data_IF_759130388312
#
_entry.id   IF_759130388312
#
_cell.length_a   1.000
_cell.length_b   1.000
_cell.length_c   1.000
_cell.angle_alpha   90.00
_cell.angle_beta   90.00
_cell.angle_gamma   90.00
#
_symmetry.space_group_name_H-M   'P 1'
#
loop_
_entity.id
_entity.type
_entity.pdbx_description
1 polymer ?
#
# COMPACT_ATOMS: atom_id res chain seq x y z
N UNK A 1 -22.84 -3.56 -10.07
CA UNK A 1 -22.03 -2.20 -10.21
C UNK A 1 -20.60 -2.47 -11.07
N UNK A 2 -20.51 -1.47 -11.81
CA UNK A 2 -18.71 -1.65 -12.54
C UNK A 2 -18.15 -0.68 -11.38
N UNK A 3 -16.90 -1.94 -11.10
CA UNK A 3 -15.65 -1.25 -10.15
C UNK A 3 -14.71 -0.23 -10.71
N UNK A 4 -14.48 0.07 -11.81
CA UNK A 4 -13.72 0.73 -12.58
C UNK A 4 -14.23 2.19 -11.77
N UNK A 5 -13.08 3.14 -11.79
CA UNK A 5 -13.14 5.00 -11.24
C UNK A 5 -12.90 5.17 -12.80
N UNK A 6 -13.29 6.64 -12.66
CA UNK A 6 -13.34 7.49 -14.01
C UNK A 6 -13.56 8.98 -13.35
N UNK A 7 -14.28 10.12 -14.19
CA UNK A 7 -14.48 11.14 -13.79
C UNK A 7 -16.02 11.44 -13.00
N UNK A 8 -16.45 10.57 -12.99
CA UNK A 8 -17.90 10.56 -12.12
C UNK A 8 -17.61 10.16 -10.78
N UNK A 9 -17.69 10.06 -9.87
CA UNK A 9 -17.71 9.56 -8.76
C UNK A 9 -18.46 8.80 -8.02
N UNK A 10 -18.05 7.56 -7.45
CA UNK A 10 -18.69 6.27 -6.87
C UNK A 10 -18.93 6.12 -5.32
N UNK A 11 -17.84 7.04 -5.12
CA UNK A 11 -17.79 6.45 -3.15
C UNK A 11 -18.82 7.01 -3.06
N UNK A 12 -18.98 6.16 -1.66
CA UNK A 12 -20.07 6.59 -1.08
C UNK A 12 -19.53 7.14 0.83
N UNK A 13 -18.41 7.22 0.55
CA UNK A 13 -17.43 8.14 1.72
C UNK A 13 -16.28 8.46 1.72
N UNK A 14 -15.65 8.99 2.78
CA UNK A 14 -13.78 9.00 3.00
C UNK A 14 -13.61 9.18 4.33
N UNK A 15 -12.20 8.53 4.26
CA UNK A 15 -11.54 8.70 5.26
C UNK A 15 -10.31 9.66 5.56
N UNK A 16 -10.02 10.10 6.84
CA UNK A 16 -8.79 11.33 6.93
C UNK A 16 -7.70 10.04 8.04
N UNK A 17 -6.63 10.30 7.98
CA UNK A 17 -5.44 10.17 9.02
C UNK A 17 -4.52 11.54 8.64
N UNK A 18 -3.74 10.92 10.15
CA UNK A 18 -2.83 11.94 10.05
C UNK A 18 -1.67 11.30 10.47
N UNK A 19 -0.26 11.49 10.01
CA UNK A 19 0.98 11.14 10.24
C UNK A 19 1.90 11.99 10.36
N UNK A 20 2.97 11.65 10.76
CA UNK A 20 4.10 12.23 10.98
C UNK A 20 5.09 12.31 9.33
N UNK A 21 4.66 11.58 8.75
CA UNK A 21 5.41 10.62 7.19
C UNK A 21 3.92 10.28 6.89
N UNK A 22 4.48 10.30 5.24
CA UNK A 22 3.52 9.58 4.02
C UNK A 22 2.85 8.10 4.30
N UNK A 23 4.13 7.49 5.01
CA UNK A 23 4.07 6.04 5.19
C UNK A 23 2.96 5.70 6.12
N UNK A 24 2.94 6.57 7.33
CA UNK A 24 2.62 6.22 8.97
C UNK A 24 0.64 6.87 7.92
N UNK A 25 0.47 7.88 7.67
CA UNK A 25 -0.63 8.64 7.28
C UNK A 25 -1.41 7.53 6.26
N UNK A 26 -0.66 7.19 5.28
CA UNK A 26 -1.34 5.89 4.34
C UNK A 26 -1.98 5.22 5.01
N UNK A 27 -0.75 4.55 5.73
CA UNK A 27 -1.49 2.70 6.50
C UNK A 27 -2.61 3.31 7.29
N UNK A 28 -2.58 4.28 7.96
CA UNK A 28 -3.67 4.40 8.71
C UNK A 28 -4.72 4.69 8.07
N UNK A 29 -4.77 5.40 7.32
CA UNK A 29 -5.74 5.69 5.94
C UNK A 29 -6.79 4.33 5.73
N UNK A 30 -5.75 3.88 5.08
CA UNK A 30 -6.13 2.60 4.56
C UNK A 30 -6.86 1.41 5.53
N UNK A 31 -6.31 1.54 6.43
CA UNK A 31 -6.93 0.22 8.00
C UNK A 31 -8.13 0.94 8.45
N UNK A 32 -8.75 2.36 7.80
CA UNK A 32 -10.14 2.85 8.31
C UNK A 32 -11.23 2.89 7.11
N UNK A 33 -10.45 2.18 5.83
CA UNK A 33 -11.74 2.48 4.90
C UNK A 33 -11.99 0.77 5.00
N UNK A 34 -11.26 -0.45 5.57
CA UNK A 34 -12.04 -1.73 5.30
C UNK A 34 -11.94 -2.31 6.64
N UNK A 35 -12.39 -3.37 7.55
CA UNK A 35 -12.21 -3.84 8.74
C UNK A 35 -11.25 -4.51 8.68
N UNK A 36 -11.26 -5.40 7.67
CA UNK A 36 -10.40 -6.85 7.00
C UNK A 36 -9.43 -5.97 6.40
N UNK A 37 -8.85 -4.95 5.91
CA UNK A 37 -7.54 -4.27 6.14
C UNK A 37 -6.54 -3.92 6.91
N UNK A 38 -5.43 -4.75 7.34
CA UNK A 38 -4.80 -4.17 8.42
C UNK A 38 -3.10 -3.28 8.07
N UNK A 39 -3.80 -2.78 6.46
CA UNK A 39 -2.61 -1.66 6.28
C UNK A 39 -2.24 -2.13 4.31
N UNK A 40 -1.30 -1.86 3.72
CA UNK A 40 -0.67 -1.99 2.63
C UNK A 40 -0.49 -3.01 2.15
N UNK A 41 -1.23 -3.93 2.29
CA UNK A 41 -0.82 -5.88 2.30
C UNK A 41 -0.94 -6.34 1.08
N UNK A 42 0.84 -6.75 0.23
CA UNK A 42 0.56 -7.29 -1.32
C UNK A 42 -0.10 -8.52 -1.67
N UNK A 43 -0.31 -9.15 -0.66
CA UNK A 43 -1.04 -10.59 -0.42
C UNK A 43 -2.82 -10.59 -0.79
N UNK A 44 -3.25 -9.47 -0.46
CA UNK A 44 -4.42 -9.32 -0.83
C UNK A 44 -5.26 -9.44 -1.98
N UNK A 45 -4.29 -9.16 -2.98
CA UNK A 45 -4.98 -9.06 -4.59
C UNK A 45 -3.43 -9.64 -5.46
N UNK A 46 -3.66 -10.51 -6.82
CA UNK A 46 -2.66 -10.53 -7.25
C UNK A 46 -2.17 -9.33 -8.31
N UNK A 47 -0.83 -9.41 -8.87
CA UNK A 47 -0.84 -8.69 -9.63
C UNK A 47 -1.60 -8.87 -10.92
N UNK A 48 -2.16 -7.69 -11.68
CA UNK A 48 -2.91 -7.26 -12.72
C UNK A 48 -2.65 -5.81 -13.39
N UNK A 49 -1.93 -5.56 -14.48
CA UNK A 49 -1.35 -4.82 -14.94
C UNK A 49 -2.62 -3.95 -15.42
N UNK A 50 -3.83 -4.87 -16.13
CA UNK A 50 -4.84 -3.94 -16.59
C UNK A 50 -5.56 -3.10 -15.41
N UNK A 51 -5.55 -3.57 -14.01
CA UNK A 51 -6.36 -2.80 -12.87
C UNK A 51 -5.16 -1.43 -12.71
N UNK A 52 -3.73 -1.56 -13.22
CA UNK A 52 -2.65 -1.01 -13.01
C UNK A 52 -2.88 0.48 -13.51
N UNK A 53 -3.40 -0.31 -15.26
CA UNK A 53 -3.90 1.01 -16.63
C UNK A 53 -5.00 1.36 -15.89
N UNK A 54 -6.12 0.62 -15.84
CA UNK A 54 -7.64 1.36 -15.43
C UNK A 54 -7.75 1.36 -14.29
N UNK A 55 -8.26 2.34 -13.66
CA UNK A 55 -8.17 2.64 -11.91
C UNK A 55 -9.26 1.95 -11.33
N UNK A 56 -9.34 1.07 -10.35
CA UNK A 56 -10.29 0.23 -9.41
C UNK A 56 -10.03 0.82 -7.87
N UNK A 57 -11.06 0.30 -7.31
CA UNK A 57 -11.06 0.75 -5.99
C UNK A 57 -10.47 -0.47 -4.99
N UNK A 58 -9.81 -0.90 -5.93
CA UNK A 58 -8.60 -2.31 -5.60
C UNK A 58 -7.43 -2.29 -5.90
N UNK A 59 -7.09 -1.28 -7.02
CA UNK A 59 -5.70 -0.79 -7.46
C UNK A 59 -4.76 -0.71 -6.63
N UNK A 60 -4.88 -0.13 -5.48
CA UNK A 60 -3.90 -0.08 -4.66
C UNK A 60 -3.16 -1.43 -3.50
N UNK A 61 -4.04 -2.09 -3.82
CA UNK A 61 -3.54 -3.69 -3.18
C UNK A 61 -3.20 -4.45 -4.51
N UNK A 62 -3.31 -4.37 -5.70
CA UNK A 62 -2.67 -4.83 -6.66
C UNK A 62 -1.10 -3.71 -6.85
N UNK A 63 -1.13 -2.48 -6.28
CA UNK A 63 0.26 -2.36 -6.67
C UNK A 63 0.70 -2.95 -5.43
N UNK A 64 0.89 -2.85 -4.24
CA UNK A 64 1.25 -3.62 -3.37
C UNK A 64 1.80 -5.13 -3.85
N UNK A 65 1.10 -5.69 -4.58
CA UNK A 65 1.26 -7.01 -5.11
C UNK A 65 2.68 -7.13 -6.31
N UNK A 66 2.32 -5.33 -6.76
CA UNK A 66 3.30 -5.60 -7.95
C UNK A 66 4.74 -5.21 -7.52
N UNK A 67 4.52 -4.31 -6.74
CA UNK A 67 6.16 -3.92 -5.90
C UNK A 67 6.64 -5.23 -5.71
N UNK A 68 5.87 -6.18 -4.45
CA UNK A 68 6.30 -7.48 -4.12
C UNK A 68 6.69 -8.26 -4.82
N UNK A 69 6.12 -8.25 -5.67
CA UNK A 69 6.61 -9.41 -7.72
C UNK A 69 7.80 -8.16 -7.73
N UNK A 70 8.34 -7.54 -7.54
CA UNK A 70 9.83 -6.79 -8.12
C UNK A 70 9.74 -5.45 -9.22
N UNK A 71 8.21 -4.87 -9.60
CA UNK A 71 8.18 -4.21 -10.45
C UNK A 71 8.79 -2.60 -9.67
N UNK A 72 9.25 -2.13 -11.12
CA UNK A 72 10.02 -0.98 -10.97
C UNK A 72 9.13 0.23 -10.77
N UNK A 73 9.65 1.20 -10.29
CA UNK A 73 8.89 2.49 -9.87
C UNK A 73 8.73 2.89 -11.36
N UNK A 74 9.66 2.91 -12.27
CA UNK A 74 9.31 3.40 -13.75
C UNK A 74 8.27 2.98 -14.38
N UNK A 75 8.58 1.40 -14.63
CA UNK A 75 7.62 0.47 -14.76
C UNK A 75 5.68 1.40 -14.11
N UNK A 76 5.58 1.20 -12.62
CA UNK A 76 4.43 1.48 -12.14
C UNK A 76 4.04 3.07 -12.67
N UNK A 77 4.93 3.98 -12.61
CA UNK A 77 4.88 4.85 -13.29
C UNK A 77 3.87 5.19 -15.17
N UNK A 78 4.63 3.89 -15.74
CA UNK A 78 4.01 4.20 -16.71
C UNK A 78 2.52 3.68 -17.39
N UNK A 79 2.54 2.78 -16.18
CA UNK A 79 0.99 1.48 -15.76
C UNK A 79 0.26 2.32 -15.75
N UNK A 80 0.39 3.24 -13.97
CA UNK A 80 -0.68 4.05 -13.36
C UNK A 80 -0.54 5.65 -13.59
N UNK A 81 0.50 6.02 -13.83
CA UNK A 81 0.63 7.57 -13.51
C UNK A 81 0.24 8.89 -12.49
N UNK A 82 0.49 7.57 -11.41
CA UNK A 82 0.83 7.69 -9.39
C UNK A 82 2.53 8.38 -9.92
N UNK A 83 2.25 9.77 -9.44
CA UNK A 83 3.83 10.03 -9.09
C UNK A 83 4.70 9.55 -8.57
N UNK A 84 5.93 9.44 -9.01
CA UNK A 84 7.34 8.31 -8.59
C UNK A 84 7.38 8.74 -7.16
N UNK A 85 7.30 10.14 -6.61
CA UNK A 85 7.33 10.24 -5.14
C UNK A 85 6.60 9.37 -4.64
N UNK A 86 4.97 8.88 -4.47
CA UNK A 86 4.32 8.19 -3.95
C UNK A 86 4.68 6.97 -4.02
N UNK A 87 4.92 6.55 -5.63
CA UNK A 87 5.61 4.67 -5.67
C UNK A 87 6.81 4.76 -5.11
N UNK A 88 7.85 5.25 -4.65
CA UNK A 88 9.10 5.04 -4.01
C UNK A 88 8.50 4.89 -2.59
N UNK A 89 7.31 6.41 -2.05
CA UNK A 89 7.08 5.81 -0.61
C UNK A 89 6.41 4.71 -0.45
N UNK A 90 5.16 3.81 -1.55
CA UNK A 90 4.67 2.59 -1.30
C UNK A 90 5.99 1.40 -1.55
N UNK A 91 6.93 1.69 -1.90
CA UNK A 91 8.06 0.67 -2.30
C UNK A 91 9.08 0.57 -1.11
N UNK A 92 8.57 1.22 0.07
CA UNK A 92 9.84 1.86 1.17
C UNK A 92 8.32 0.93 2.37
N UNK A 93 7.30 0.98 1.56
CA UNK A 93 5.90 0.30 2.88
C UNK A 93 6.85 -1.71 2.63
N UNK A 94 6.58 -1.96 1.36
CA UNK A 94 6.75 -3.30 0.74
C UNK A 94 8.01 -3.85 1.10
N UNK A 95 9.13 -2.82 1.08
CA UNK A 95 10.28 -3.06 1.39
C UNK A 95 10.76 -3.79 2.92
N UNK A 96 9.68 -2.55 3.51
CA UNK A 96 10.06 -3.41 5.20
C UNK A 96 9.07 -4.16 5.10
N UNK A 97 8.22 -4.12 4.82
CA UNK A 97 7.35 -5.98 5.01
C UNK A 97 8.13 -6.73 4.29
N UNK A 98 8.85 -7.19 3.17
CA UNK A 98 9.17 -8.68 3.32
C UNK A 98 10.70 -8.72 4.46
N UNK A 99 11.37 -7.53 4.65
CA UNK A 99 12.17 -7.37 5.51
C UNK A 99 11.49 -8.05 7.17
N UNK A 100 10.69 -7.46 7.06
CA UNK A 100 9.77 -8.15 8.66
C UNK A 100 9.18 -9.33 8.95
N UNK A 101 8.85 -10.25 7.18
CA UNK A 101 9.06 -11.40 6.36
C UNK A 101 10.04 -12.23 6.79
N UNK A 102 11.21 -11.89 6.74
CA UNK A 102 12.41 -12.70 7.28
C UNK A 102 12.80 -12.63 8.46
N UNK A 103 12.14 -11.92 9.28
CA UNK A 103 13.00 -12.37 10.61
C UNK A 103 11.40 -12.90 11.54
N UNK A 104 11.96 -14.00 12.52
CA UNK A 104 11.50 -14.85 13.35
C UNK A 104 11.09 -14.23 14.64
N UNK A 105 10.27 -14.50 15.00
CA UNK A 105 9.20 -13.86 16.00
C UNK A 105 9.99 -13.61 17.42
N UNK A 106 10.76 -14.57 17.60
CA UNK A 106 11.40 -14.40 18.82
C UNK A 106 12.48 -13.66 18.62
N UNK A 107 13.34 -13.12 17.39
CA UNK A 107 14.28 -11.63 17.03
C UNK A 107 13.55 -10.41 16.70
N UNK A 108 12.55 -10.55 17.26
CA UNK A 108 12.24 -8.86 17.07
C UNK A 108 12.41 -8.17 18.03
N UNK A 109 13.35 -7.41 17.51
CA UNK A 109 14.09 -6.44 18.76
C UNK A 109 13.03 -4.73 19.18
N UNK A 110 13.14 -4.26 20.01
CA UNK A 110 12.25 -3.05 20.63
C UNK A 110 12.49 -1.87 18.85
N UNK A 111 13.83 -1.75 18.27
CA UNK A 111 14.62 -0.71 17.70
C UNK A 111 13.42 -1.24 16.46
N UNK A 112 13.23 -2.16 15.95
CA UNK A 112 12.96 -2.95 14.40
C UNK A 112 11.23 -2.94 14.94
N UNK A 113 10.97 -2.95 15.98
CA UNK A 113 9.41 -2.75 16.84
C UNK A 113 8.81 -1.28 15.98
N UNK A 114 9.93 -0.83 16.61
CA UNK A 114 9.79 1.32 16.56
C UNK A 114 9.75 1.89 15.41
N UNK A 115 10.45 0.87 14.59
CA UNK A 115 10.94 1.47 12.95
C UNK A 115 9.68 1.13 12.36
N UNK A 116 9.56 0.06 12.73
CA UNK A 116 7.90 -0.42 12.27
C UNK A 116 6.51 0.53 12.33
N UNK A 117 6.84 0.71 13.60
CA UNK A 117 5.34 1.31 14.00
C UNK A 117 5.78 2.97 13.65
N UNK A 118 6.83 3.57 13.32
CA UNK A 118 6.86 4.82 12.76
C UNK A 118 6.19 4.76 11.33
N UNK A 119 6.31 3.99 10.37
CA UNK A 119 5.70 3.59 9.15
C UNK A 119 4.55 3.34 9.01
N UNK A 120 4.27 3.14 10.05
CA UNK A 120 2.48 2.84 10.10
C UNK A 120 2.01 1.52 9.95
N UNK A 121 2.80 0.74 10.77
CA UNK A 121 2.47 -0.80 10.83
C UNK A 121 1.72 -0.93 11.43
N UNK A 122 -0.15 -1.34 11.73
CA UNK A 122 -0.39 -2.25 12.48
C UNK A 122 0.15 -3.03 13.34
N UNK A 123 -0.43 -3.69 14.76
CA UNK A 123 0.23 -4.84 15.49
C UNK A 123 -0.20 -6.30 14.81
#
# INVERSE_FOLDING_TARGET
VSTKIGSSMKSVGEVMSIGRNFEEAFQKALRMVDENVNGFDPNIKRVNENELMEPTDKRMFVLAAALKEGYTVQKLYDLTKIDRWFLEKFKNIIDYYEKLQCIDSSAITFELLKQAKKIGFSD
#
